data_IF_098547235759
#
_entry.id   IF_098547235759
#
_cell.length_a   1.000
_cell.length_b   1.000
_cell.length_c   1.000
_cell.angle_alpha   90.00
_cell.angle_beta   90.00
_cell.angle_gamma   90.00
#
_symmetry.space_group_name_H-M   'P 1'
#
loop_
_entity.id
_entity.type
_entity.pdbx_description
1 polymer ?
#
# COMPACT_ATOMS: atom_id res chain seq x y z
N UNK A 1 -2.48 -11.45 -12.84
CA UNK A 1 -2.62 -10.97 -11.93
C UNK A 1 -0.69 -10.39 -11.54
N UNK A 2 -0.16 -9.36 -11.90
CA UNK A 2 1.44 -8.68 -12.27
C UNK A 2 1.54 -8.42 -10.38
N UNK A 3 2.55 -9.38 -9.63
CA UNK A 3 2.63 -9.72 -8.38
C UNK A 3 4.28 -8.66 -8.88
N UNK A 4 4.53 -7.83 -7.54
CA UNK A 4 5.61 -7.07 -7.84
C UNK A 4 6.99 -8.27 -8.02
N UNK A 5 7.94 -7.87 -8.80
CA UNK A 5 9.19 -8.98 -9.01
C UNK A 5 10.64 -8.05 -8.54
N UNK A 6 11.32 -9.01 -7.97
CA UNK A 6 12.47 -8.44 -7.59
C UNK A 6 13.67 -7.68 -8.60
N UNK A 7 13.80 -6.78 -8.53
CA UNK A 7 14.93 -5.78 -9.30
C UNK A 7 16.03 -6.59 -9.87
N UNK A 8 16.45 -7.13 -9.23
CA UNK A 8 18.16 -7.92 -9.07
C UNK A 8 17.80 -9.34 -9.63
N UNK A 9 16.99 -10.02 -9.62
CA UNK A 9 16.54 -11.34 -9.49
C UNK A 9 15.17 -11.59 -10.32
N UNK A 10 14.33 -11.03 -10.64
CA UNK A 10 12.78 -11.21 -11.18
C UNK A 10 12.48 -12.27 -10.57
N UNK A 11 12.50 -12.13 -9.12
CA UNK A 11 11.63 -12.96 -7.68
C UNK A 11 10.07 -12.31 -8.30
N UNK A 12 9.62 -13.35 -8.72
CA UNK A 12 8.11 -13.06 -7.84
C UNK A 12 7.59 -13.07 -6.47
N UNK A 13 7.41 -12.46 -5.35
CA UNK A 13 7.07 -12.33 -4.41
C UNK A 13 5.62 -12.69 -4.22
N UNK A 14 5.55 -13.17 -3.15
CA UNK A 14 3.97 -13.90 -3.28
C UNK A 14 3.96 -13.34 -2.13
N UNK A 15 1.97 -12.64 -2.06
CA UNK A 15 1.12 -12.29 -1.82
C UNK A 15 0.99 -12.34 -0.03
N UNK A 16 1.20 -13.35 0.69
CA UNK A 16 1.75 -13.70 2.24
C UNK A 16 3.15 -13.05 2.28
N UNK A 17 3.95 -12.95 1.51
CA UNK A 17 5.14 -12.05 1.83
C UNK A 17 4.93 -10.42 1.72
N UNK A 18 4.37 -10.11 0.87
CA UNK A 18 3.88 -8.63 0.61
C UNK A 18 2.91 -8.35 1.72
N UNK A 19 2.31 -8.83 2.42
CA UNK A 19 1.03 -8.35 3.29
C UNK A 19 2.20 -8.44 4.95
N UNK A 20 3.24 -9.45 4.83
CA UNK A 20 3.98 -9.46 5.99
C UNK A 20 5.45 -8.53 6.13
N UNK A 21 4.75 -7.27 6.94
CA UNK A 21 6.18 -6.52 6.99
C UNK A 21 6.17 -5.06 6.11
N UNK A 22 6.40 -3.90 6.89
CA UNK A 22 5.75 -2.77 6.43
C UNK A 22 7.65 -2.28 5.68
N UNK A 23 8.15 -1.71 4.86
CA UNK A 23 9.44 -0.90 4.58
C UNK A 23 10.39 -1.71 3.93
N UNK A 24 11.59 -1.90 3.89
CA UNK A 24 12.54 -2.74 3.48
C UNK A 24 12.65 -4.12 3.38
N UNK A 25 12.93 -4.78 1.92
CA UNK A 25 12.54 -6.60 2.41
C UNK A 25 13.69 -6.70 1.81
N UNK A 26 14.03 -7.79 2.47
CA UNK A 26 14.88 -8.85 1.79
C UNK A 26 14.60 -9.93 0.87
N UNK A 27 15.08 -9.99 -0.09
CA UNK A 27 14.46 -10.87 -1.03
C UNK A 27 15.38 -12.18 -0.47
N UNK A 28 14.34 -12.69 -0.62
CA UNK A 28 14.98 -14.31 0.09
C UNK A 28 15.77 -15.41 -1.11
N UNK A 29 15.69 -14.74 -2.40
CA UNK A 29 16.26 -15.55 -3.15
C UNK A 29 17.96 -14.92 -3.83
N UNK A 30 17.87 -13.44 -3.96
CA UNK A 30 19.25 -12.91 -4.12
C UNK A 30 20.04 -12.37 -2.92
N UNK A 31 19.21 -12.09 -1.57
CA UNK A 31 19.29 -11.30 -0.45
C UNK A 31 19.88 -10.11 -0.41
N UNK A 32 19.07 -9.30 -1.47
CA UNK A 32 19.00 -8.21 -1.81
C UNK A 32 17.81 -7.17 -1.18
N UNK A 33 18.64 -5.96 -0.63
CA UNK A 33 17.62 -4.77 -0.18
C UNK A 33 16.25 -3.97 -1.24
N UNK A 34 15.18 -4.65 -0.90
CA UNK A 34 14.24 -4.75 -1.87
C UNK A 34 13.61 -2.90 -1.12
N UNK A 35 13.99 -1.79 -1.74
CA UNK A 35 12.86 -0.86 -1.44
C UNK A 35 12.11 -0.28 -2.19
N UNK A 36 10.81 -0.20 -1.39
CA UNK A 36 9.33 1.10 -2.48
C UNK A 36 9.60 1.87 -2.52
N UNK A 37 9.82 1.95 -4.02
CA UNK A 37 9.79 3.26 -5.10
C UNK A 37 9.29 5.08 -4.40
N UNK A 38 10.03 5.50 -4.39
CA UNK A 38 9.64 6.92 -4.07
C UNK A 38 8.43 6.90 -3.81
N UNK A 39 7.92 7.14 -5.27
CA UNK A 39 6.84 7.24 -5.82
C UNK A 39 5.51 7.18 -5.10
N UNK A 40 5.90 5.71 -4.90
CA UNK A 40 4.55 4.75 -4.28
C UNK A 40 4.41 5.12 -2.31
N UNK A 41 5.93 5.38 -2.26
CA UNK A 41 5.69 6.01 -0.72
C UNK A 41 5.07 7.43 -0.47
N UNK A 42 5.53 8.27 -1.39
CA UNK A 42 5.05 9.68 -1.99
C UNK A 42 3.17 9.77 -1.63
N UNK A 43 2.83 8.54 -2.99
CA UNK A 43 1.80 8.26 -3.17
C UNK A 43 1.09 7.99 -1.78
N UNK A 44 1.29 6.72 -0.85
CA UNK A 44 1.19 6.85 0.74
C UNK A 44 0.44 7.64 1.32
N UNK A 45 1.56 8.42 1.51
CA UNK A 45 1.47 10.00 2.33
C UNK A 45 0.89 11.00 1.78
N UNK A 46 -0.01 11.03 0.27
CA UNK A 46 -1.14 11.89 -0.10
C UNK A 46 -2.51 11.09 0.19
N UNK A 47 -2.34 9.68 -0.21
CA UNK A 47 -3.59 9.23 0.02
C UNK A 47 -4.38 9.35 1.77
N UNK A 48 -3.51 9.27 2.92
CA UNK A 48 -4.16 9.37 4.03
C UNK A 48 -5.26 10.92 4.45
N UNK A 49 -4.22 11.54 3.51
CA UNK A 49 -5.46 13.31 3.74
C UNK A 49 -6.47 13.12 3.17
N UNK A 50 -6.30 12.56 1.51
CA UNK A 50 -6.93 12.37 0.93
C UNK A 50 -8.48 11.68 0.83
N UNK A 51 -8.01 10.38 1.58
CA UNK A 51 -9.04 10.04 2.52
C UNK A 51 -9.73 10.23 3.36
N UNK A 52 -9.32 10.93 4.35
CA UNK A 52 -9.59 11.64 5.35
C UNK A 52 -10.69 12.99 4.91
N UNK A 53 -10.26 13.87 3.51
CA UNK A 53 -10.93 14.58 2.90
C UNK A 53 -12.34 13.93 2.61
N UNK A 54 -11.80 13.08 1.72
CA UNK A 54 -13.11 11.99 1.26
C UNK A 54 -14.23 11.69 1.99
N UNK A 55 -14.01 11.33 3.48
CA UNK A 55 -14.87 10.47 3.83
C UNK A 55 -15.47 12.09 4.87
N UNK A 56 -14.68 13.10 5.40
CA UNK A 56 -15.70 14.43 5.94
C UNK A 56 -16.55 14.55 4.68
N UNK A 57 -16.26 15.07 3.51
CA UNK A 57 -17.12 15.46 2.18
C UNK A 57 -17.87 14.55 2.35
N UNK A 58 -18.30 12.66 2.30
CA UNK A 58 -19.60 11.84 2.34
C UNK A 58 -19.97 11.94 3.33
N UNK A 59 -19.70 12.06 4.54
CA UNK A 59 -20.13 12.59 6.40
C UNK A 59 -21.10 13.45 5.91
N UNK A 60 -20.75 14.43 5.31
CA UNK A 60 -21.33 15.78 5.43
C UNK A 60 -22.30 15.53 4.18
N UNK A 61 -22.08 15.51 3.50
CA UNK A 61 -23.35 14.80 2.26
C UNK A 61 -24.38 13.41 2.50
N UNK A 62 -24.30 12.64 3.11
CA UNK A 62 -25.04 11.78 3.29
C UNK A 62 -25.45 11.44 4.82
N UNK A 63 -25.00 12.39 5.39
CA UNK A 63 -25.45 11.74 6.87
C UNK A 63 -25.66 10.24 7.27
N UNK A 64 -25.13 9.28 7.35
CA UNK A 64 -24.97 8.12 7.85
C UNK A 64 -25.11 7.80 9.07
N UNK A 65 -26.04 7.46 9.47
CA UNK A 65 -25.75 6.66 11.27
C UNK A 65 -24.22 6.00 11.35
N UNK A 66 -23.91 6.39 12.38
CA UNK A 66 -22.87 5.84 12.98
C UNK A 66 -22.43 4.14 12.51
N UNK A 67 -23.65 3.18 12.82
CA UNK A 67 -23.54 2.13 13.00
C UNK A 67 -23.49 1.67 11.16
N UNK A 68 -23.49 2.42 10.28
CA UNK A 68 -23.76 2.06 9.22
C UNK A 68 -21.88 2.27 8.59
N UNK A 69 -21.42 3.35 8.96
CA UNK A 69 -20.05 4.05 8.90
C UNK A 69 -18.87 3.36 8.93
N UNK A 70 -19.46 2.90 10.75
CA UNK A 70 -18.10 2.36 11.08
C UNK A 70 -18.06 0.27 10.20
N UNK A 71 -18.60 -0.29 9.93
CA UNK A 71 -18.57 -1.31 9.01
C UNK A 71 -18.01 -1.52 7.52
N UNK A 72 -18.44 0.13 7.38
CA UNK A 72 -17.95 0.23 6.22
C UNK A 72 -16.68 1.03 6.06
N UNK A 73 -16.09 1.79 6.88
CA UNK A 73 -14.54 2.51 7.28
C UNK A 73 -13.46 0.88 7.46
N UNK A 74 -14.25 0.11 8.15
CA UNK A 74 -13.53 -0.95 8.21
C UNK A 74 -13.74 -2.21 6.91
N UNK A 75 -14.23 -2.39 6.24
CA UNK A 75 -14.36 -3.06 4.58
C UNK A 75 -13.34 -1.85 4.16
N UNK A 76 -13.24 -0.80 3.53
CA UNK A 76 -12.77 0.12 2.81
C UNK A 76 -10.97 -0.63 3.06
N UNK A 77 -10.62 -0.10 4.84
CA UNK A 77 -9.55 -0.06 5.03
C UNK A 77 -8.55 -1.42 4.82
N UNK A 78 -9.66 -3.15 5.07
CA UNK A 78 -9.82 -4.24 4.26
C UNK A 78 -9.03 -4.46 3.05
N UNK A 79 -10.04 -3.93 2.35
CA UNK A 79 -9.77 -4.09 0.73
C UNK A 79 -8.43 -2.86 0.51
N UNK A 80 -8.45 -2.04 1.27
CA UNK A 80 -7.21 -0.81 1.14
C UNK A 80 -5.95 -1.54 1.01
N UNK A 81 -5.74 -2.43 2.26
CA UNK A 81 -4.39 -3.79 2.87
C UNK A 81 -4.42 -4.75 1.80
N UNK A 82 -5.84 -5.43 0.81
CA UNK A 82 -6.02 -6.15 0.01
C UNK A 82 -5.23 -5.76 -1.41
N UNK A 83 -5.66 -4.62 -1.82
CA UNK A 83 -5.49 -3.77 -3.25
C UNK A 83 -3.97 -3.03 -2.80
N UNK A 84 -2.84 -2.97 -1.82
CA UNK A 84 -1.96 -2.46 -1.58
C UNK A 84 -0.49 -3.17 -2.58
N UNK A 85 -0.56 -4.74 -1.84
CA UNK A 85 0.62 -5.10 -3.06
C UNK A 85 0.36 -5.39 -4.30
N UNK A 86 -0.66 -4.92 -4.79
CA UNK A 86 -0.98 -4.74 -6.09
C UNK A 86 -0.26 -3.61 -6.68
N UNK A 87 0.13 -2.51 -5.59
CA UNK A 87 0.78 -1.49 -6.45
C UNK A 87 2.36 -1.18 -5.79
N UNK A 88 2.40 -2.48 -5.32
CA UNK A 88 3.95 -2.33 -4.88
C UNK A 88 4.88 -2.43 -6.18
N UNK A 89 6.19 -1.33 -5.95
CA UNK A 89 6.84 -1.48 -7.09
C UNK A 89 8.30 -1.46 -6.18
N UNK A 90 9.28 -1.81 -6.65
CA UNK A 90 10.16 -2.40 -5.80
C UNK A 90 11.79 -1.90 -6.81
N UNK A 91 12.31 -1.17 -6.38
CA UNK A 91 13.98 -0.72 -6.27
C UNK A 91 14.64 -1.36 -5.58
N UNK A 92 16.04 -1.88 -6.33
CA UNK A 92 17.60 -1.66 -5.95
C UNK A 92 17.93 -0.10 -4.90
N UNK A 93 17.59 0.75 -4.98
CA UNK A 93 18.06 1.69 -4.60
C UNK A 93 16.89 2.38 -3.95
N UNK A 94 17.27 3.17 -2.57
CA UNK A 94 16.35 3.74 -1.80
C UNK A 94 16.62 5.03 -2.45
N UNK A 95 15.33 5.35 -3.14
CA UNK A 95 15.50 6.67 -3.67
C UNK A 95 14.79 7.92 -2.42
N UNK A 96 15.41 8.31 -2.66
CA UNK A 96 15.40 10.23 -1.81
C UNK A 96 14.45 10.19 -1.74
N UNK A 97 13.10 10.45 -1.04
CA UNK A 97 12.04 11.06 -1.19
C UNK A 97 12.02 12.69 -1.37
N UNK A 98 13.02 13.15 -1.53
CA UNK A 98 13.44 14.72 -2.22
C UNK A 98 14.58 14.61 -2.75
#
# INVERSE_FOLDING_TARGET
MKLPHCSRCNYFFKWRELLIGFGQRKCPECGAYQYITAQKRRQGMWIGPAAALGTVVIVQLVDPPFSVLWPFAVLVVILAILVNPFFLEFTEKEEPLF
#
